data_IF_597247382766
#
_entry.id   IF_597247382766
#
_cell.length_a   1.000
_cell.length_b   1.000
_cell.length_c   1.000
_cell.angle_alpha   90.00
_cell.angle_beta   90.00
_cell.angle_gamma   90.00
#
_symmetry.space_group_name_H-M   'P 1'
#
loop_
_entity.id
_entity.type
_entity.pdbx_description
1 polymer ?
#
# COMPACT_ATOMS: atom_id res chain seq x y z
N UNK A 1 56.52 -15.13 23.12
CA UNK A 1 56.52 -16.38 21.37
C UNK A 1 55.53 -16.88 22.82
N UNK A 2 54.26 -17.34 22.43
CA UNK A 2 53.67 -17.87 21.33
C UNK A 2 52.51 -16.86 20.31
N UNK A 3 53.05 -16.58 19.12
CA UNK A 3 52.10 -16.00 18.04
C UNK A 3 51.36 -17.07 17.62
N UNK A 4 49.88 -17.00 17.58
CA UNK A 4 49.05 -16.69 16.70
C UNK A 4 47.52 -16.78 17.16
N UNK A 5 47.32 -15.37 17.44
CA UNK A 5 46.15 -14.94 17.72
C UNK A 5 45.04 -15.35 16.15
N UNK A 6 44.82 -17.00 15.87
CA UNK A 6 44.12 -16.94 15.15
C UNK A 6 42.70 -16.38 14.54
N UNK A 7 42.91 -14.70 13.84
CA UNK A 7 41.81 -14.34 13.33
C UNK A 7 41.44 -15.29 12.19
N UNK A 8 40.73 -16.45 12.61
CA UNK A 8 39.82 -17.04 11.63
C UNK A 8 38.53 -15.82 11.33
N UNK A 9 38.72 -15.68 9.77
CA UNK A 9 37.62 -14.45 9.50
C UNK A 9 36.17 -15.25 10.15
N UNK A 10 35.56 -14.81 11.39
CA UNK A 10 34.59 -14.51 11.54
C UNK A 10 33.49 -13.31 10.74
N UNK A 11 33.32 -14.37 9.39
CA UNK A 11 32.50 -13.48 8.63
C UNK A 11 31.07 -13.48 9.58
N UNK A 12 30.45 -12.64 9.78
CA UNK A 12 29.18 -12.28 10.20
C UNK A 12 28.26 -12.22 8.94
N UNK A 13 28.16 -12.78 8.29
CA UNK A 13 27.01 -13.12 7.41
C UNK A 13 25.85 -13.56 6.92
N UNK A 14 24.73 -13.03 8.49
CA UNK A 14 23.99 -13.40 9.09
C UNK A 14 22.89 -12.02 8.59
N UNK A 15 22.32 -11.88 7.01
CA UNK A 15 21.69 -11.06 6.78
C UNK A 15 20.15 -11.90 6.65
N UNK A 16 18.91 -11.26 6.60
CA UNK A 16 17.27 -11.48 6.65
C UNK A 16 17.39 -11.55 4.66
N UNK A 17 16.46 -11.85 4.99
CA UNK A 17 15.75 -11.69 3.39
C UNK A 17 14.90 -10.73 3.37
N UNK A 18 14.77 -10.03 2.20
CA UNK A 18 13.93 -8.40 1.91
C UNK A 18 12.53 -9.19 2.02
N UNK A 19 11.68 -8.08 2.89
CA UNK A 19 10.82 -8.21 3.52
C UNK A 19 9.65 -7.21 2.48
N UNK A 20 9.64 -7.06 1.71
CA UNK A 20 8.98 -6.28 0.31
C UNK A 20 7.63 -5.58 0.65
N UNK A 21 8.43 -4.65 2.24
CA UNK A 21 7.22 -3.09 2.23
C UNK A 21 7.47 -2.44 1.12
N UNK A 22 6.90 -1.53 1.47
CA UNK A 22 6.40 -0.19 1.08
C UNK A 22 5.37 -0.10 0.54
N UNK A 23 4.80 1.15 -0.32
CA UNK A 23 3.19 1.48 -0.52
C UNK A 23 3.35 0.71 -1.93
N UNK A 24 2.58 -0.28 -2.40
CA UNK A 24 1.52 -0.81 -3.55
C UNK A 24 0.72 -0.18 -4.60
N UNK A 25 0.49 0.98 -4.01
CA UNK A 25 -0.57 1.41 -4.33
C UNK A 25 -0.17 3.31 -4.57
N UNK A 26 0.35 3.91 -5.58
CA UNK A 26 0.55 5.48 -5.47
C UNK A 26 -1.14 6.50 -5.59
N UNK A 27 -0.61 7.60 -5.18
CA UNK A 27 -2.10 8.71 -4.90
C UNK A 27 -2.16 8.76 -6.44
N UNK A 28 -3.63 8.53 -6.28
CA UNK A 28 -4.55 8.72 -8.03
C UNK A 28 -4.50 7.81 -8.33
N UNK A 29 -4.34 6.63 -8.28
CA UNK A 29 -4.42 5.26 -9.04
C UNK A 29 -5.71 4.76 -8.09
N UNK A 30 -6.69 4.39 -8.84
CA UNK A 30 -8.03 3.22 -9.15
C UNK A 30 -7.70 1.95 -8.35
N UNK A 31 -8.37 2.14 -7.16
CA UNK A 31 -7.88 0.84 -6.15
C UNK A 31 -9.69 0.14 -6.04
N UNK A 32 -9.66 -1.29 -6.02
CA UNK A 32 -10.94 -1.81 -5.38
C UNK A 32 -10.45 -2.05 -4.27
N UNK A 33 -12.10 -2.22 -3.35
CA UNK A 33 -12.10 -2.75 -2.27
C UNK A 33 -11.09 -4.01 -2.04
N UNK A 34 -10.30 -4.55 -0.81
CA UNK A 34 -9.57 -5.31 -0.35
C UNK A 34 -8.03 -5.27 -0.65
N UNK A 35 -7.98 -4.10 -2.22
CA UNK A 35 -6.46 -3.89 -2.10
C UNK A 35 -5.37 -3.34 -1.10
N UNK A 36 -4.21 -3.55 -1.19
CA UNK A 36 -3.39 -3.26 -0.10
C UNK A 36 -3.06 -1.71 -0.68
N UNK A 37 -3.20 -1.10 0.28
CA UNK A 37 -2.34 0.18 0.02
C UNK A 37 -1.11 0.19 0.07
N UNK A 38 -0.67 0.16 1.35
CA UNK A 38 0.76 0.07 2.25
C UNK A 38 1.03 -0.88 2.85
N UNK A 39 2.13 -1.61 2.83
CA UNK A 39 2.49 -2.89 4.10
C UNK A 39 4.06 -2.57 4.64
N UNK A 40 3.67 -2.12 6.06
CA UNK A 40 4.40 -0.67 6.66
C UNK A 40 5.13 -1.56 8.01
N UNK A 41 6.03 -1.73 8.56
CA UNK A 41 6.49 -1.71 9.85
C UNK A 41 6.33 -0.39 10.51
N UNK A 42 5.23 -0.07 12.06
CA UNK A 42 4.54 0.18 12.54
C UNK A 42 3.38 1.59 11.93
N UNK A 43 2.89 2.33 12.13
CA UNK A 43 2.19 3.43 11.83
C UNK A 43 3.06 4.27 10.98
N UNK A 44 3.77 4.53 9.93
CA UNK A 44 4.08 5.54 9.35
C UNK A 44 3.35 6.62 8.55
N UNK A 45 2.16 6.04 7.60
CA UNK A 45 0.64 6.09 7.15
C UNK A 45 -0.45 5.60 8.01
N UNK A 46 -1.03 6.52 8.45
CA UNK A 46 -2.60 6.47 9.08
C UNK A 46 -3.66 6.35 8.87
N UNK A 47 -4.70 5.63 8.65
CA UNK A 47 -5.68 4.89 8.25
C UNK A 47 -6.39 6.28 8.24
N UNK A 48 -6.76 6.51 7.11
CA UNK A 48 -7.83 8.03 6.79
C UNK A 48 -9.31 7.46 6.57
N UNK A 49 -9.92 8.09 5.23
CA UNK A 49 -11.55 8.03 4.87
C UNK A 49 -11.47 6.19 3.90
N UNK A 50 -12.21 5.16 4.17
CA UNK A 50 -12.81 4.31 2.86
C UNK A 50 -11.11 2.97 3.55
N UNK A 51 -10.42 3.38 4.49
CA UNK A 51 -9.06 2.65 4.05
C UNK A 51 -9.49 1.87 5.93
N UNK A 52 -8.87 0.59 6.28
CA UNK A 52 -8.30 0.49 7.36
C UNK A 52 -6.91 -0.60 7.70
N UNK A 53 -6.54 -0.43 9.19
CA UNK A 53 -5.71 -0.74 9.35
C UNK A 53 -5.79 -2.34 10.09
N UNK A 54 -5.05 -3.49 9.29
CA UNK A 54 -4.52 -4.44 9.36
C UNK A 54 -3.93 -4.88 10.89
N UNK A 55 -3.51 -6.33 11.52
CA UNK A 55 -2.85 -6.28 12.53
C UNK A 55 -1.29 -6.20 12.70
N UNK A 56 -0.94 -6.16 11.42
CA UNK A 56 0.47 -5.86 10.90
C UNK A 56 0.98 -4.73 10.52
N UNK A 57 0.00 -3.58 10.86
CA UNK A 57 0.00 -2.58 10.68
C UNK A 57 -0.60 -1.90 9.11
N UNK A 58 -0.53 -3.06 8.30
CA UNK A 58 -1.09 -2.97 6.57
C UNK A 58 -2.12 -1.96 6.52
N UNK A 59 -2.00 -1.33 5.53
CA UNK A 59 -3.38 -0.58 5.17
C UNK A 59 -3.99 -1.61 3.98
N UNK A 60 -4.88 -1.27 3.89
CA UNK A 60 -6.22 -2.10 3.15
C UNK A 60 -7.07 -0.76 2.73
N UNK A 61 -7.74 -0.75 1.16
CA UNK A 61 -9.12 -0.40 1.35
C UNK A 61 -10.11 -0.98 1.40
N UNK A 62 -11.54 -0.34 1.86
CA UNK A 62 -12.83 -0.59 2.06
C UNK A 62 -14.07 -0.60 1.06
N UNK A 63 -13.50 0.38 0.01
CA UNK A 63 -14.54 0.74 -0.44
C UNK A 63 -13.49 1.30 -2.06
N UNK A 64 -14.12 1.04 -3.15
CA UNK A 64 -13.48 1.01 -4.77
C UNK A 64 -13.76 2.85 -4.67
N UNK A 65 -12.02 3.26 -5.59
CA UNK A 65 -12.19 4.88 -5.38
C UNK A 65 -10.20 5.00 -5.70
N UNK A 66 -10.24 6.59 -5.82
CA UNK A 66 -8.84 6.89 -5.60
C UNK A 66 -7.90 6.95 -4.83
N UNK A 67 -6.71 6.46 -4.97
CA UNK A 67 -5.56 6.46 -3.34
C UNK A 67 -5.72 8.27 -3.37
N UNK A 68 -5.41 8.82 -1.99
CA UNK A 68 -5.18 10.15 -2.26
C UNK A 68 -4.64 9.82 -0.53
N UNK A 69 -3.15 10.72 -0.31
CA UNK A 69 -2.39 10.77 0.22
C UNK A 69 -2.28 12.28 0.96
N UNK A 70 -2.80 12.23 2.10
CA UNK A 70 -3.27 13.35 3.33
C UNK A 70 -1.94 13.56 4.37
N UNK A 71 -1.70 14.73 4.28
CA UNK A 71 -1.50 15.53 6.71
C UNK A 71 -2.75 15.12 6.81
N UNK A 72 -2.44 13.96 7.47
CA UNK A 72 -2.93 13.99 9.35
C UNK A 72 -3.05 15.57 10.25
N UNK A 73 -2.21 15.54 10.34
CA UNK A 73 -1.32 16.47 11.23
C UNK A 73 -0.16 17.61 10.73
N UNK A 74 0.77 18.09 11.05
CA UNK A 74 1.37 18.84 10.83
C UNK A 74 3.01 17.77 10.53
N UNK A 75 3.10 16.51 11.59
CA UNK A 75 3.85 15.57 11.03
C UNK A 75 3.59 14.41 10.68
N UNK A 76 2.28 13.98 10.43
CA UNK A 76 2.11 12.41 9.72
C UNK A 76 1.03 12.49 9.05
N UNK A 77 0.96 11.31 7.88
CA UNK A 77 0.09 11.39 6.47
C UNK A 77 -0.85 10.12 7.23
N UNK A 78 -1.89 10.28 6.49
CA UNK A 78 -3.18 9.50 6.41
C UNK A 78 -3.18 9.21 4.97
N UNK A 79 -4.08 7.87 4.40
CA UNK A 79 -4.23 7.48 3.55
C UNK A 79 -5.84 7.10 3.49
N UNK A 80 -6.41 8.11 2.65
CA UNK A 80 -7.65 7.66 1.86
C UNK A 80 -7.74 7.87 1.03
N UNK A 81 -8.94 7.11 0.71
CA UNK A 81 -9.65 6.62 -0.47
C UNK A 81 -11.23 7.10 -0.75
N UNK A 82 -11.07 7.64 -2.18
CA UNK A 82 -12.23 9.08 -2.67
C UNK A 82 -12.72 8.07 -3.87
N UNK A 83 -14.30 7.65 -3.83
CA UNK A 83 -15.00 7.26 -4.56
C UNK A 83 -15.10 7.78 -6.05
N UNK A 84 -14.43 7.22 -7.16
CA UNK A 84 -14.57 8.41 -8.44
C UNK A 84 -15.98 8.03 -8.96
N UNK A 85 -16.81 9.43 -8.43
CA UNK A 85 -18.48 9.53 -9.35
C UNK A 85 -18.05 8.78 -10.94
N UNK A 86 -18.34 7.59 -11.02
CA UNK A 86 -18.51 6.85 -12.64
C UNK A 86 -19.33 8.08 -12.88
N UNK A 87 -19.00 9.02 -14.30
CA UNK A 87 -19.92 9.96 -14.57
C UNK A 87 -20.39 8.83 -15.56
N UNK A 88 -21.39 8.53 -15.90
CA UNK A 88 -22.22 7.80 -16.05
C UNK A 88 -22.19 8.38 -17.58
N UNK A 89 -21.75 7.99 -18.39
CA UNK A 89 -21.63 7.48 -19.98
C UNK A 89 -22.99 6.32 -20.07
N UNK A 90 -24.27 6.53 -19.83
CA UNK A 90 -24.58 5.23 -20.33
C UNK A 90 -24.96 5.65 -22.20
N UNK A 91 -23.88 5.17 -23.13
CA UNK A 91 -24.24 4.93 -24.49
C UNK A 91 -24.64 4.15 -25.08
N UNK A 92 -25.94 3.74 -24.75
CA UNK A 92 -26.82 3.07 -25.54
C UNK A 92 -26.11 2.02 -26.62
N UNK A 93 -25.80 0.89 -26.45
CA UNK A 93 -25.87 0.07 -28.28
C UNK A 93 -27.35 -0.49 -28.05
N UNK A 94 -28.41 0.34 -28.43
CA UNK A 94 -29.21 -0.19 -29.09
C UNK A 94 -29.16 -0.14 -30.71
N UNK A 95 -29.09 -1.23 -31.50
CA UNK A 95 -29.45 -1.38 -32.61
C UNK A 95 -29.87 -2.46 -32.98
N UNK A 96 -31.26 -2.92 -32.65
CA UNK A 96 -32.08 -3.59 -33.26
C UNK A 96 -31.87 -4.12 -34.71
N UNK A 97 -31.93 -5.60 -34.82
CA UNK A 97 -32.59 -6.30 -35.97
C UNK A 97 -33.13 -7.47 -35.38
N UNK A 98 -34.23 -7.03 -35.70
CA UNK A 98 -35.62 -8.47 -35.55
C UNK A 98 -35.02 -8.68 -37.75
N UNK A 99 -34.63 -10.00 -37.86
CA UNK A 99 -34.96 -10.44 -39.20
C UNK A 99 -34.89 -12.36 -38.98
#
# INVERSE_FOLDING_TARGET
MAHKKGVGSSRNGRDSNPQYLGVKRFGGQFVRAGNILVRQRGTKFHPGKNVRRATDDTLFAVADGLVTFEHKNKKRYQVSVYPVARSASPEVAAVSSTA
#
